data_IF_437530822497
#
_entry.id   IF_437530822497
#
_cell.length_a   1.000
_cell.length_b   1.000
_cell.length_c   1.000
_cell.angle_alpha   90.00
_cell.angle_beta   90.00
_cell.angle_gamma   90.00
#
_symmetry.space_group_name_H-M   'P 1'
#
loop_
_entity.id
_entity.type
_entity.pdbx_description
1 polymer ?
#
# COMPACT_ATOMS: atom_id res chain seq x y z
N UNK A 1 -16.77 -7.68 2.99
CA UNK A 1 -15.97 -8.88 2.55
C UNK A 1 -15.21 -8.79 2.14
N UNK A 2 -15.27 -7.76 0.74
CA UNK A 2 -13.61 -7.38 0.47
C UNK A 2 -12.61 -6.84 0.97
N UNK A 3 -12.57 -5.75 1.75
CA UNK A 3 -11.75 -4.95 2.47
C UNK A 3 -10.94 -6.24 2.98
N UNK A 4 -11.61 -7.19 4.10
CA UNK A 4 -10.53 -8.18 4.61
C UNK A 4 -10.16 -8.79 3.60
N UNK A 5 -10.64 -9.08 2.63
CA UNK A 5 -9.79 -10.04 1.64
C UNK A 5 -8.57 -9.37 0.71
N UNK A 6 -8.51 -7.77 0.89
CA UNK A 6 -7.40 -6.71 0.59
C UNK A 6 -6.19 -7.16 1.30
N UNK A 7 -6.96 -6.91 2.66
CA UNK A 7 -5.85 -6.93 3.91
C UNK A 7 -5.46 -8.17 4.02
N UNK A 8 -5.98 -9.89 4.35
CA UNK A 8 -5.46 -10.98 3.57
C UNK A 8 -4.23 -11.23 2.28
N UNK A 9 -4.86 -10.54 1.78
CA UNK A 9 -3.86 -10.68 0.15
C UNK A 9 -2.69 -9.88 0.45
N UNK A 10 -2.68 -8.59 1.10
CA UNK A 10 -1.50 -7.66 1.04
C UNK A 10 -0.74 -8.37 2.40
N UNK A 11 -0.77 -8.94 3.35
CA UNK A 11 -0.56 -9.99 3.83
C UNK A 11 0.14 -10.83 4.15
N UNK A 12 -0.05 -11.81 2.76
CA UNK A 12 0.49 -12.55 1.90
C UNK A 12 1.79 -12.23 0.87
N UNK A 13 1.28 -11.03 0.20
CA UNK A 13 2.46 -10.24 -0.23
C UNK A 13 3.82 -10.13 0.23
N UNK A 14 3.66 -9.45 1.89
CA UNK A 14 4.38 -9.19 2.97
C UNK A 14 5.37 -9.84 3.23
N UNK A 15 4.60 -11.66 3.68
CA UNK A 15 5.15 -12.83 4.05
C UNK A 15 5.89 -13.27 3.15
N UNK A 16 7.20 -13.91 3.45
CA UNK A 16 8.29 -14.10 2.42
C UNK A 16 7.70 -15.94 2.96
N UNK A 17 6.91 -16.79 1.76
CA UNK A 17 6.25 -17.44 1.93
C UNK A 17 7.15 -18.93 1.09
N UNK A 18 7.28 -20.21 0.89
CA UNK A 18 7.70 -20.76 -0.34
C UNK A 18 7.55 -20.27 -1.68
N UNK A 19 6.26 -19.96 -1.53
CA UNK A 19 5.07 -18.79 -2.93
C UNK A 19 5.72 -17.77 -3.11
N UNK A 20 6.43 -17.22 -2.51
CA UNK A 20 6.70 -15.30 -2.35
C UNK A 20 8.28 -15.37 -2.44
N UNK A 21 9.10 -15.97 -3.23
CA UNK A 21 10.54 -15.58 -3.23
C UNK A 21 10.56 -14.65 -3.82
N UNK A 22 11.25 -13.42 -2.62
CA UNK A 22 11.76 -12.39 -2.60
C UNK A 22 12.86 -12.28 -3.30
N UNK A 23 13.16 -11.49 -4.34
CA UNK A 23 14.50 -10.84 -4.69
C UNK A 23 14.99 -10.01 -4.50
N UNK A 24 15.95 -9.46 -3.81
CA UNK A 24 17.13 -8.47 -3.52
C UNK A 24 17.41 -7.53 -4.63
N UNK A 25 17.30 -6.45 -5.07
CA UNK A 25 18.14 -5.44 -6.01
C UNK A 25 18.81 -4.57 -5.27
N UNK A 26 18.69 -4.28 -4.30
CA UNK A 26 19.93 -3.53 -3.58
C UNK A 26 20.31 -3.28 -2.58
N UNK A 27 21.34 -3.08 -1.98
CA UNK A 27 22.42 -2.76 -0.30
C UNK A 27 22.75 -1.91 -0.32
N UNK A 28 21.66 -0.84 -0.58
CA UNK A 28 22.54 0.65 -0.67
C UNK A 28 23.17 1.04 1.36
N UNK A 29 24.26 1.62 1.59
CA UNK A 29 25.14 1.33 2.12
C UNK A 29 24.80 2.64 3.80
N UNK A 30 23.83 3.13 3.23
CA UNK A 30 22.78 3.95 4.09
C UNK A 30 21.77 3.45 4.82
N UNK A 31 21.05 3.15 5.92
CA UNK A 31 19.89 2.69 6.69
C UNK A 31 19.11 1.98 5.65
N UNK A 32 19.75 1.14 5.05
CA UNK A 32 18.84 0.02 4.53
C UNK A 32 17.34 0.17 4.24
N UNK A 33 16.87 0.89 3.16
CA UNK A 33 15.69 0.45 2.33
C UNK A 33 16.07 -0.41 1.53
N UNK A 34 15.78 -1.84 1.94
CA UNK A 34 16.25 -2.97 0.45
C UNK A 34 14.70 -3.41 -0.15
N UNK A 35 14.59 -3.23 -1.52
CA UNK A 35 13.91 -3.06 -2.75
C UNK A 35 13.58 -4.50 -2.92
N UNK A 36 12.55 -5.50 -2.28
CA UNK A 36 12.36 -7.10 -3.01
C UNK A 36 11.55 -6.92 -4.09
N UNK A 37 11.69 -7.31 -4.93
CA UNK A 37 10.47 -7.87 -6.24
C UNK A 37 10.18 -9.57 -6.28
N UNK A 38 8.95 -9.82 -6.65
CA UNK A 38 8.41 -10.80 -6.78
C UNK A 38 7.98 -10.84 -8.19
N UNK A 39 7.44 -12.06 -8.90
CA UNK A 39 6.41 -12.44 -9.92
C UNK A 39 5.53 -13.10 -9.90
N UNK A 40 4.34 -12.70 -9.96
CA UNK A 40 3.13 -13.69 -9.71
C UNK A 40 2.64 -14.36 -11.18
N UNK A 41 2.13 -15.34 -11.62
CA UNK A 41 1.70 -15.54 -12.96
C UNK A 41 0.40 -16.38 -12.30
N UNK A 42 -1.03 -16.13 -13.03
CA UNK A 42 -1.95 -16.87 -12.55
C UNK A 42 -2.76 -17.14 -11.09
N UNK A 43 -2.17 -16.32 -10.32
CA UNK A 43 -3.21 -15.82 -9.10
C UNK A 43 -4.51 -15.37 -9.03
N UNK A 44 -5.63 -16.38 -8.58
CA UNK A 44 -6.98 -16.17 -9.01
C UNK A 44 -7.48 -15.04 -8.36
N UNK A 45 -6.72 -14.52 -7.06
CA UNK A 45 -6.95 -13.18 -6.13
C UNK A 45 -6.77 -12.01 -6.93
N UNK A 46 -6.24 -11.64 -8.17
CA UNK A 46 -5.58 -10.85 -9.11
C UNK A 46 -6.13 -10.53 -10.05
N UNK A 47 -6.03 -9.65 -10.61
CA UNK A 47 -6.59 -9.40 -12.09
C UNK A 47 -5.74 -10.08 -12.92
N UNK A 48 -6.38 -10.22 -14.87
CA UNK A 48 -5.33 -10.98 -15.36
C UNK A 48 -4.57 -10.27 -15.84
N UNK A 49 -3.06 -10.63 -15.79
CA UNK A 49 -1.88 -9.55 -16.46
C UNK A 49 -0.36 -11.16 -15.34
N UNK A 50 0.68 -9.80 -15.81
CA UNK A 50 2.12 -9.89 -15.76
C UNK A 50 1.78 -9.26 -14.59
N UNK A 51 2.35 -9.44 -13.31
CA UNK A 51 2.61 -8.39 -11.89
C UNK A 51 4.37 -8.49 -11.57
N UNK A 52 3.90 -6.91 -11.13
CA UNK A 52 5.17 -7.03 -10.69
C UNK A 52 5.21 -6.49 -9.00
N UNK A 53 5.28 -7.24 -7.77
CA UNK A 53 5.25 -6.56 -6.79
C UNK A 53 6.88 -6.43 -6.27
N UNK A 54 7.06 -4.79 -5.82
CA UNK A 54 7.80 -4.44 -4.77
C UNK A 54 8.09 -4.02 -3.64
N UNK A 55 8.69 -4.51 -2.64
CA UNK A 55 8.46 -3.74 -1.04
C UNK A 55 9.63 -3.58 -0.67
N UNK A 56 9.70 -2.46 0.47
CA UNK A 56 10.95 -1.90 0.88
C UNK A 56 10.62 -2.16 2.92
N UNK A 57 11.89 -2.11 3.66
CA UNK A 57 11.06 -1.77 4.94
C UNK A 57 12.61 -0.66 5.28
N UNK A 58 11.86 0.02 6.51
CA UNK A 58 13.02 1.29 6.50
C UNK A 58 12.50 1.62 8.13
N UNK A 59 13.58 1.79 8.93
CA UNK A 59 13.55 2.62 10.19
C UNK A 59 13.53 4.16 9.92
N UNK A 60 12.26 4.40 10.68
CA UNK A 60 12.24 6.01 11.28
C UNK A 60 12.35 6.74 12.39
N UNK A 61 12.53 7.73 12.36
CA UNK A 61 12.88 8.40 14.14
C UNK A 61 11.13 8.76 14.38
N UNK A 62 10.71 8.88 13.69
CA UNK A 62 9.02 9.10 14.02
C UNK A 62 8.29 8.28 14.54
N UNK A 63 7.17 8.33 15.13
CA UNK A 63 5.88 7.64 15.91
C UNK A 63 5.20 7.08 14.72
N UNK A 64 5.15 5.81 15.27
CA UNK A 64 4.09 5.26 14.56
C UNK A 64 2.79 5.73 14.27
N UNK A 65 2.51 6.10 15.30
CA UNK A 65 1.19 7.42 14.93
C UNK A 65 1.45 8.20 14.22
N UNK A 66 1.98 8.81 14.26
CA UNK A 66 2.39 9.97 13.09
C UNK A 66 2.84 9.73 11.97
N UNK A 67 3.47 8.73 11.47
CA UNK A 67 3.66 7.50 9.78
C UNK A 67 2.13 7.15 9.76
N UNK A 68 1.37 6.66 10.59
CA UNK A 68 0.01 6.12 10.41
C UNK A 68 -0.89 7.18 9.90
N UNK A 69 -1.08 8.87 10.95
CA UNK A 69 -1.67 9.61 10.58
C UNK A 69 -1.44 10.12 9.66
N UNK A 70 -0.27 10.77 9.01
CA UNK A 70 0.52 10.72 7.60
C UNK A 70 -0.56 10.02 6.49
N UNK A 71 -0.20 8.64 6.79
CA UNK A 71 -0.55 8.04 5.36
C UNK A 71 -2.05 7.75 5.36
N UNK A 72 -2.37 7.80 6.65
CA UNK A 72 -3.88 7.54 6.00
C UNK A 72 -5.18 8.70 5.76
N UNK A 73 -4.57 9.93 5.97
CA UNK A 73 -5.35 11.28 5.51
C UNK A 73 -5.07 11.24 3.80
N UNK A 74 -5.97 11.19 3.48
CA UNK A 74 -6.43 11.28 2.12
C UNK A 74 -5.93 12.85 1.48
N UNK A 75 -5.62 13.31 2.19
CA UNK A 75 -4.92 15.22 1.55
C UNK A 75 -3.62 14.81 1.35
N UNK A 76 -2.94 14.03 2.09
CA UNK A 76 -1.31 13.51 2.06
C UNK A 76 -0.72 12.89 1.01
N UNK A 77 -1.85 12.21 0.33
CA UNK A 77 -1.50 10.90 -0.35
C UNK A 77 -1.35 11.55 -2.25
N UNK A 78 -1.39 13.05 -2.72
CA UNK A 78 -0.75 13.53 -3.46
C UNK A 78 0.93 14.38 -3.18
N UNK A 79 1.12 14.45 -2.03
CA UNK A 79 2.39 14.24 -1.20
C UNK A 79 3.26 13.04 -2.27
N UNK A 80 2.52 12.20 -1.93
CA UNK A 80 3.54 10.55 -1.70
C UNK A 80 3.49 10.02 -2.70
N UNK A 81 2.48 10.08 -3.48
CA UNK A 81 2.11 9.27 -4.66
C UNK A 81 2.21 9.73 -5.47
N UNK A 82 2.82 9.43 -7.02
CA UNK A 82 3.10 9.29 -8.18
C UNK A 82 1.60 9.51 -8.59
N UNK A 83 1.20 8.22 -8.91
CA UNK A 83 -0.23 8.53 -9.11
C UNK A 83 -1.33 9.62 -8.94
N UNK A 84 -1.30 10.01 -7.63
CA UNK A 84 -2.39 10.83 -7.11
C UNK A 84 -1.99 12.26 -7.22
N UNK A 85 -0.83 12.53 -8.01
CA UNK A 85 0.12 13.63 -7.65
C UNK A 85 -0.66 15.09 -8.43
N UNK A 86 -1.09 15.71 -7.69
CA UNK A 86 -1.60 17.04 -8.23
C UNK A 86 -3.51 16.72 -8.70
N UNK A 87 -4.06 15.72 -8.05
CA UNK A 87 -5.31 15.25 -7.89
C UNK A 87 -5.95 15.77 -6.21
N UNK A 88 -7.28 16.10 -6.72
CA UNK A 88 -7.89 16.33 -5.64
C UNK A 88 -8.04 14.81 -4.96
N UNK A 89 -8.18 14.67 -4.13
CA UNK A 89 -8.39 13.82 -3.60
C UNK A 89 -9.76 13.35 -2.39
N UNK A 90 -11.05 12.77 -2.88
CA UNK A 90 -12.45 12.84 -2.17
C UNK A 90 -12.79 11.83 -1.51
N UNK A 91 -13.43 11.57 -0.59
CA UNK A 91 -13.87 10.50 0.13
C UNK A 91 -15.37 9.99 -0.33
N UNK A 92 -15.96 8.81 -1.52
CA UNK A 92 -17.55 9.01 -1.60
C UNK A 92 -17.96 8.36 -0.38
N UNK A 93 -16.96 7.28 0.37
CA UNK A 93 -17.60 6.90 1.11
C UNK A 93 -16.18 6.49 2.63
N UNK A 94 -16.99 6.34 3.76
CA UNK A 94 -16.15 6.22 4.76
C UNK A 94 -17.16 5.19 5.91
N UNK A 95 -16.40 4.49 6.51
CA UNK A 95 -17.18 3.43 7.49
C UNK A 95 -16.39 3.19 8.35
N UNK A 96 -16.62 3.68 9.73
CA UNK A 96 -15.73 3.17 10.75
C UNK A 96 -15.90 1.76 10.89
N UNK A 97 -14.34 1.17 11.11
CA UNK A 97 -14.40 -0.15 11.73
C UNK A 97 -14.42 -0.66 13.47
N UNK A 98 -14.12 0.38 14.03
CA UNK A 98 -14.05 -0.21 15.42
C UNK A 98 -14.45 1.38 16.11
N UNK A 99 -13.96 1.06 17.52
CA UNK A 99 -13.81 2.19 18.59
C UNK A 99 -12.90 3.58 18.31
N UNK A 100 -11.96 3.20 18.11
CA UNK A 100 -11.23 3.95 17.37
C UNK A 100 -11.39 4.90 15.77
N UNK A 101 -12.06 6.13 15.59
CA UNK A 101 -12.54 6.17 14.53
C UNK A 101 -11.22 6.05 12.99
N UNK A 102 -10.06 5.94 13.97
CA UNK A 102 -8.84 5.67 12.40
C UNK A 102 -9.25 5.05 12.15
N UNK A 103 -9.82 3.69 12.56
CA UNK A 103 -10.10 2.22 12.30
C UNK A 103 -10.84 2.46 11.36
N UNK A 104 -11.28 2.49 9.80
CA UNK A 104 -12.30 2.78 9.29
C UNK A 104 -11.51 2.15 7.76
N UNK A 105 -12.63 2.04 6.81
CA UNK A 105 -12.87 1.72 5.15
C UNK A 105 -13.47 2.81 4.58
N UNK A 106 -12.74 3.33 3.58
CA UNK A 106 -13.47 4.34 2.37
C UNK A 106 -13.19 3.76 1.16
N UNK A 107 -13.76 4.68 0.55
CA UNK A 107 -13.44 4.23 -1.10
C UNK A 107 -13.20 5.67 -1.36
N UNK A 108 -12.38 5.95 -2.17
CA UNK A 108 -11.66 7.53 -3.00
C UNK A 108 -11.44 7.91 -3.92
N UNK A 109 -12.05 8.58 -4.17
CA UNK A 109 -12.12 9.31 -5.61
C UNK A 109 -10.79 10.31 -6.09
N UNK A 110 -10.24 9.71 -7.03
CA UNK A 110 -9.24 11.14 -7.67
C UNK A 110 -9.58 11.94 -8.91
N UNK A 111 -8.93 13.19 -8.69
CA UNK A 111 -10.23 14.62 -9.89
C UNK A 111 -9.18 14.08 -11.33
N UNK A 112 -8.32 13.32 -11.52
CA UNK A 112 -7.71 13.12 -12.98
C UNK A 112 -7.52 11.80 -13.29
N UNK A 113 -8.45 10.38 -12.16
CA UNK A 113 -8.52 9.60 -12.75
C UNK A 113 -9.78 9.04 -11.95
N UNK A 114 -10.86 9.28 -13.35
CA UNK A 114 -12.50 9.20 -12.84
C UNK A 114 -12.94 7.60 -12.81
N UNK A 115 -11.44 6.90 -13.97
CA UNK A 115 -11.91 5.31 -14.14
C UNK A 115 -11.92 4.55 -13.08
N UNK A 116 -10.46 5.01 -11.95
CA UNK A 116 -10.06 4.13 -11.08
C UNK A 116 -10.38 5.06 -9.85
N UNK A 117 -11.34 4.15 -8.99
CA UNK A 117 -11.45 4.56 -7.25
C UNK A 117 -10.69 3.70 -6.57
N UNK A 118 -10.12 4.11 -5.32
CA UNK A 118 -9.33 3.25 -4.48
C UNK A 118 -9.96 3.22 -3.21
N UNK A 119 -10.07 1.51 -2.76
CA UNK A 119 -10.76 1.09 -2.03
C UNK A 119 -9.54 1.03 -0.67
N UNK A 120 -9.74 1.93 0.37
CA UNK A 120 -8.76 1.98 1.42
C UNK A 120 -9.33 1.35 2.53
N UNK A 121 -8.11 0.59 3.31
CA UNK A 121 -8.72 -0.08 5.16
C UNK A 121 -7.21 0.74 5.91
N UNK A 122 -8.04 1.06 6.49
CA UNK A 122 -7.46 1.86 7.79
C UNK A 122 -7.31 0.75 8.90
N UNK A 123 -5.78 0.49 10.26
CA UNK A 123 -6.17 -0.42 11.24
C UNK A 123 -5.31 -0.09 11.89
N UNK A 124 -5.66 0.38 13.19
CA UNK A 124 -4.59 0.64 14.23
C UNK A 124 -4.76 0.36 15.52
N UNK A 125 -4.05 -0.29 16.16
CA UNK A 125 -3.97 -0.81 17.69
C UNK A 125 -2.87 -0.60 18.34
N UNK A 126 -2.91 -0.72 19.57
CA UNK A 126 -1.08 -0.69 20.14
C UNK A 126 -0.06 -1.47 20.17
N UNK A 127 -0.17 -2.64 18.76
CA UNK A 127 0.70 -3.16 18.20
C UNK A 127 1.19 -3.08 17.28
N UNK A 128 0.51 -2.38 16.44
CA UNK A 128 0.75 -1.53 15.06
C UNK A 128 -0.46 -0.87 14.46
N UNK A 129 0.00 -0.91 12.90
CA UNK A 129 -1.28 -0.37 12.21
C UNK A 129 -0.90 -0.76 10.63
N UNK A 130 -1.80 -0.43 9.79
CA UNK A 130 -1.81 -1.01 8.62
C UNK A 130 -2.51 0.86 7.48
N UNK A 131 -2.06 0.58 6.54
CA UNK A 131 -2.97 1.50 5.28
C UNK A 131 -3.04 1.25 3.83
N UNK A 132 -4.14 0.39 4.17
CA UNK A 132 -3.69 -0.76 2.25
C UNK A 132 -4.40 -0.28 1.93
N UNK A 133 -4.74 -0.11 0.22
CA UNK A 133 -5.29 0.36 -0.78
C UNK A 133 -5.35 -0.83 -1.91
N UNK A 134 -6.39 -1.01 -2.79
CA UNK A 134 -6.71 -1.23 -4.14
C UNK A 134 -7.46 -0.52 -4.61
N UNK A 135 -6.71 -0.63 -6.03
CA UNK A 135 -7.77 -0.27 -7.21
C UNK A 135 -9.10 -0.92 -7.18
N UNK A 136 -9.88 -0.23 -7.60
CA UNK A 136 -11.63 -0.63 -7.87
C UNK A 136 -12.13 0.08 -8.99
N UNK A 137 -12.88 0.04 -9.73
CA UNK A 137 -13.66 0.33 -10.91
C UNK A 137 -15.00 1.32 -9.87
N UNK A 138 -15.83 2.06 -10.59
CA UNK A 138 -16.77 2.55 -10.64
C UNK A 138 -18.36 1.29 -10.03
N UNK A 139 -18.59 0.96 -11.10
CA UNK A 139 -19.14 -0.54 -11.12
C UNK A 139 -18.40 -1.58 -10.35
N UNK A 140 -17.59 -1.58 -9.87
CA UNK A 140 -17.52 -2.94 -8.73
C UNK A 140 -17.65 -2.00 -7.11
N UNK A 141 -17.55 -0.67 -6.98
CA UNK A 141 -17.68 0.11 -6.04
C UNK A 141 -19.66 0.07 -6.23
N UNK A 142 -20.25 0.36 -7.18
CA UNK A 142 -21.73 0.16 -6.99
C UNK A 142 -22.09 -1.19 -6.69
N UNK A 143 -21.72 -2.24 -7.09
CA UNK A 143 -21.84 -3.32 -6.75
C UNK A 143 -21.82 -3.91 -5.27
N UNK A 144 -20.61 -3.29 -4.69
CA UNK A 144 -20.33 -3.34 -3.22
C UNK A 144 -22.14 -2.52 -2.66
N UNK A 145 -21.96 -1.15 -3.28
CA UNK A 145 -23.34 -0.58 -2.17
C UNK A 145 -24.31 -1.47 -2.38
N UNK A 146 -24.88 -1.65 -3.55
CA UNK A 146 -26.02 -2.96 -2.80
C UNK A 146 -25.88 -4.24 -2.27
N UNK A 147 -24.85 -4.25 -2.26
CA UNK A 147 -24.37 -5.64 -0.94
C UNK A 147 -24.11 -6.87 -2.12
N UNK A 148 -24.09 -7.08 -3.29
CA UNK A 148 -23.78 -7.71 -4.03
C UNK A 148 -22.05 -8.81 -3.47
N UNK A 149 -22.71 -9.99 -3.06
CA UNK A 149 -20.75 -10.54 -2.88
C UNK A 149 -20.84 -10.87 -4.03
N UNK A 150 -19.59 -10.43 -4.51
CA UNK A 150 -18.39 -10.83 -6.06
C UNK A 150 -17.61 -11.04 -5.23
N UNK A 151 -17.00 -12.05 -5.86
CA UNK A 151 -15.23 -12.49 -6.01
C UNK A 151 -14.54 -11.10 -6.83
N UNK A 152 -14.37 -10.45 -6.38
CA UNK A 152 -13.63 -8.81 -7.21
C UNK A 152 -11.70 -9.46 -7.48
N UNK A 153 -10.98 -9.55 -8.02
CA UNK A 153 -10.24 -9.41 -7.76
C UNK A 153 -9.25 -8.29 -7.81
N UNK A 154 -8.30 -8.58 -6.67
CA UNK A 154 -7.94 -7.17 -5.83
C UNK A 154 -6.35 -7.14 -6.17
N UNK A 155 -5.69 -6.10 -6.39
CA UNK A 155 -4.31 -5.97 -6.42
C UNK A 155 -3.75 -4.66 -5.34
N UNK A 156 -3.77 -5.50 -4.14
CA UNK A 156 -3.93 -4.37 -2.72
C UNK A 156 -1.97 -4.27 -2.61
N UNK A 157 -1.86 -2.61 -2.29
CA UNK A 157 -0.64 -1.74 -2.13
C UNK A 157 -0.83 -1.01 -0.63
N UNK A 158 0.17 -0.78 0.04
CA UNK A 158 0.31 0.03 1.21
C UNK A 158 1.43 -0.28 2.44
N UNK A 159 1.25 -0.09 3.28
CA UNK A 159 1.47 0.09 4.16
C UNK A 159 1.71 -1.29 5.68
N UNK A 160 2.23 -1.55 6.15
CA UNK A 160 2.54 -2.17 7.45
C UNK A 160 3.58 -0.98 8.24
N UNK A 161 3.08 -0.43 9.33
CA UNK A 161 3.55 0.37 10.30
C UNK A 161 3.72 -0.30 11.77
N UNK A 162 5.08 -0.35 11.62
CA UNK A 162 5.07 -1.07 13.47
C UNK A 162 6.10 -0.12 14.39
N UNK A 163 5.63 -0.20 15.72
CA UNK A 163 6.86 0.54 16.98
C UNK A 163 8.35 0.11 16.59
N UNK A 164 9.04 0.68 16.15
CA UNK A 164 10.26 0.35 16.45
C UNK A 164 10.82 0.52 17.88
N UNK A 165 11.07 -0.65 18.44
CA UNK A 165 11.68 -0.52 19.99
C UNK A 165 12.76 -0.60 20.15
N UNK A 166 13.69 -0.55 18.94
CA UNK A 166 15.02 -1.22 18.71
C UNK A 166 15.75 0.29 20.28
N UNK A 167 16.71 -0.26 20.87
CA UNK A 167 16.92 0.64 22.10
C UNK A 167 17.88 1.96 21.43
N UNK A 168 18.01 2.24 20.40
CA UNK A 168 18.72 3.59 19.69
C UNK A 168 17.53 4.66 19.39
N UNK A 169 15.98 4.82 19.38
CA UNK A 169 15.12 5.44 19.35
C UNK A 169 13.88 5.31 20.56
N UNK A 170 13.47 5.32 21.09
CA UNK A 170 12.34 5.18 22.14
C UNK A 170 10.91 5.47 21.52
N UNK A 171 10.75 6.21 20.40
CA UNK A 171 9.28 5.90 19.78
C UNK A 171 9.50 6.25 18.12
N UNK A 172 10.62 4.90 17.80
CA UNK A 172 10.73 5.11 16.18
C UNK A 172 9.29 4.07 15.36
N UNK A 173 9.97 3.90 14.08
CA UNK A 173 8.80 3.37 13.45
C UNK A 173 9.59 2.08 12.36
N UNK A 174 8.89 0.91 12.25
CA UNK A 174 9.48 0.37 11.62
C UNK A 174 8.37 0.19 10.05
N UNK A 175 8.44 0.82 9.13
CA UNK A 175 7.62 0.97 8.04
C UNK A 175 7.98 0.33 6.97
N UNK A 176 7.26 -0.77 6.44
CA UNK A 176 7.35 -1.66 5.33
C UNK A 176 5.78 -1.18 4.23
N UNK A 177 6.54 -0.74 3.35
CA UNK A 177 5.93 -0.34 2.08
C UNK A 177 5.90 -1.94 0.94
N UNK A 178 4.81 -1.85 0.20
CA UNK A 178 4.57 -2.68 -0.15
C UNK A 178 3.96 -2.22 -1.77
N UNK A 179 4.04 -2.38 -3.10
CA UNK A 179 3.67 -1.64 -4.05
C UNK A 179 3.78 -2.65 -5.29
N UNK A 180 2.14 -2.53 -6.37
CA UNK A 180 2.71 -3.46 -7.25
C UNK A 180 1.69 -2.47 -8.48
N UNK A 181 2.95 -3.59 -9.81
CA UNK A 181 2.30 -2.81 -10.95
C UNK A 181 2.15 -3.92 -11.38
N UNK A 182 1.34 -3.47 -12.59
CA UNK A 182 0.60 -4.44 -13.96
C UNK A 182 1.76 -3.87 -15.01
N UNK A 183 2.38 -5.31 -15.87
CA UNK A 183 3.46 -5.30 -16.32
C UNK A 183 2.43 -5.30 -18.54
N UNK A 184 3.01 -4.70 -18.85
CA UNK A 184 2.63 -4.43 -20.80
C UNK A 184 3.46 -4.20 -21.32
N UNK A 185 3.78 -4.80 -22.12
CA UNK A 185 5.03 -4.51 -23.24
C UNK A 185 6.09 -4.06 -23.10
N UNK A 186 6.78 -4.23 -21.53
CA UNK A 186 7.94 -4.22 -20.96
C UNK A 186 9.02 -5.26 -20.72
N UNK A 187 10.08 -5.38 -21.04
CA UNK A 187 11.11 -6.31 -20.10
C UNK A 187 11.06 -6.43 -18.76
N UNK A 188 11.36 -7.97 -18.30
CA UNK A 188 10.89 -7.95 -16.95
C UNK A 188 11.90 -7.12 -15.87
N UNK A 189 13.15 -6.82 -16.44
CA UNK A 189 14.36 -5.71 -16.15
C UNK A 189 13.24 -4.43 -16.02
N UNK A 190 13.46 -3.81 -17.20
CA UNK A 190 12.67 -2.66 -17.00
C UNK A 190 11.65 -2.42 -15.98
N UNK A 191 10.44 -3.09 -16.06
CA UNK A 191 9.30 -3.54 -14.83
C UNK A 191 9.77 -3.63 -13.28
N UNK A 192 10.81 -4.11 -13.14
CA UNK A 192 11.69 -4.25 -12.02
C UNK A 192 12.48 -3.02 -11.32
N UNK A 193 12.63 -2.08 -12.31
CA UNK A 193 13.20 -0.40 -12.52
C UNK A 193 12.65 0.26 -12.06
N UNK A 194 10.94 0.06 -13.28
CA UNK A 194 9.95 1.52 -12.70
C UNK A 194 9.45 1.23 -11.29
N UNK A 195 9.40 0.04 -10.76
CA UNK A 195 8.85 -0.31 -9.73
C UNK A 195 9.41 -0.04 -8.39
N UNK A 196 10.81 -0.21 -8.85
CA UNK A 196 11.61 0.03 -7.47
C UNK A 196 11.83 1.60 -7.66
N UNK A 197 11.86 2.41 -8.65
CA UNK A 197 12.10 3.88 -8.68
C UNK A 197 10.74 4.09 -7.97
N UNK A 198 9.09 3.85 -8.25
CA UNK A 198 8.14 4.33 -7.72
C UNK A 198 8.03 4.06 -6.33
N UNK A 199 8.45 3.05 -5.64
CA UNK A 199 8.89 1.95 -4.15
C UNK A 199 10.00 3.67 -3.73
N UNK A 200 11.23 3.81 -4.00
CA UNK A 200 12.23 4.77 -3.86
C UNK A 200 11.68 6.13 -3.41
N UNK A 201 10.78 6.82 -4.72
CA UNK A 201 10.18 8.33 -4.75
C UNK A 201 9.39 8.09 -3.58
N UNK A 202 8.12 7.50 -3.62
CA UNK A 202 6.91 7.51 -2.64
C UNK A 202 7.98 7.34 -1.13
N UNK A 203 8.72 6.47 -0.96
CA UNK A 203 9.53 6.38 0.54
C UNK A 203 10.58 7.63 0.54
N UNK A 204 10.94 8.22 -0.06
CA UNK A 204 11.45 9.67 -0.08
C UNK A 204 10.63 10.34 0.59
N UNK A 205 10.05 10.73 -0.14
CA UNK A 205 8.81 11.78 -0.01
C UNK A 205 8.10 11.57 1.53
N UNK A 206 7.71 10.10 2.02
CA UNK A 206 7.13 9.90 3.08
C UNK A 206 8.16 10.52 4.19
N UNK A 207 9.34 10.11 3.83
CA UNK A 207 10.38 10.39 5.05
C UNK A 207 10.75 11.61 5.32
N UNK A 208 10.47 12.77 4.54
CA UNK A 208 10.78 13.92 4.32
C UNK A 208 9.50 14.86 4.73
N UNK A 209 8.86 14.36 4.64
CA UNK A 209 6.98 14.43 5.78
C UNK A 209 7.18 14.51 6.92
N UNK A 210 7.32 13.15 7.37
CA UNK A 210 7.47 12.93 8.74
C UNK A 210 8.45 13.04 9.68
N UNK A 211 9.74 12.74 9.19
CA UNK A 211 10.75 12.83 9.74
C UNK A 211 10.88 14.58 10.26
#
# INVERSE_FOLDING_TARGET
MTANKMVVSFCNDICNSTYHHWTSSNKTRLKTMEVKTNKRRGDPGKPPGLHRTAGCTVELISSHNRVFDYLRDIQNRPQWERMSSGSLVQALANITTGPDPRNCISVLAMSNHKEILLLQECCTDATGSYVIFAPITPDVFQSMLYGVDQDIPLMPFGFSILPNVSGSTLDGTLLTMVFQITVKNVSSKQAVEVVTQIVKEALQKIIEAVN
#
